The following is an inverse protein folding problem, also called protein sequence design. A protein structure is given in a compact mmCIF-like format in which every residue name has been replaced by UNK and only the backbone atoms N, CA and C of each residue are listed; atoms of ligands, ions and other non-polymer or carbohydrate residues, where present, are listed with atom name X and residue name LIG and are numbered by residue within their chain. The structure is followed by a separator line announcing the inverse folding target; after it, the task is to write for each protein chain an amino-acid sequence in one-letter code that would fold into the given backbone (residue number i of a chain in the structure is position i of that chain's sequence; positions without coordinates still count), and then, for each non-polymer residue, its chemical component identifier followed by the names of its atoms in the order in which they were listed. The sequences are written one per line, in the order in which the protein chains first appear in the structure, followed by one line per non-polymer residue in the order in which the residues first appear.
data_IF_832132668148
#
_entry.id   IF_832132668148
#
_cell.length_a   1.000
_cell.length_b   1.000
_cell.length_c   1.000
_cell.angle_alpha   90.00
_cell.angle_beta   90.00
_cell.angle_gamma   90.00
#
_symmetry.space_group_name_H-M   'P 1'
#
loop_
_entity.id
_entity.type
_entity.pdbx_description
1 polymer ?
#
# COMPACT_ATOMS: atom_id res chain seq x y z
N UNK A 1 -1.25 73.52 -24.32
CA UNK A 1 -1.90 71.83 -24.46
C UNK A 1 -0.97 70.53 -24.80
N UNK A 2 -0.26 71.26 -25.61
CA UNK A 2 0.96 70.76 -26.89
C UNK A 2 2.28 69.65 -25.65
N UNK A 3 2.26 71.07 -24.43
CA UNK A 3 3.18 70.07 -23.85
C UNK A 3 3.14 69.05 -22.73
N UNK A 4 1.39 68.45 -22.32
CA UNK A 4 1.48 67.94 -21.58
C UNK A 4 1.18 66.41 -22.28
N UNK A 5 0.97 66.94 -23.78
CA UNK A 5 0.63 65.50 -24.95
C UNK A 5 1.56 65.47 -25.16
N UNK A 6 2.83 65.85 -24.68
CA UNK A 6 4.22 64.98 -25.59
C UNK A 6 4.67 64.58 -23.92
N UNK A 7 4.69 65.12 -22.79
CA UNK A 7 4.90 64.52 -21.62
C UNK A 7 4.23 63.29 -21.35
N UNK A 8 2.64 63.49 -21.82
CA UNK A 8 2.60 61.61 -21.58
C UNK A 8 3.02 60.74 -23.01
N UNK A 9 2.95 60.81 -23.79
CA UNK A 9 3.88 60.33 -25.16
C UNK A 9 5.28 60.02 -24.72
N UNK A 10 5.90 60.66 -23.96
CA UNK A 10 7.31 60.56 -23.16
C UNK A 10 7.39 59.24 -21.97
N UNK A 11 6.13 59.38 -21.90
CA UNK A 11 5.72 58.54 -20.66
C UNK A 11 5.39 57.21 -20.85
N UNK A 12 4.46 56.85 -22.02
CA UNK A 12 3.95 55.87 -23.15
C UNK A 12 5.27 55.39 -23.12
N UNK A 13 5.97 56.12 -23.95
CA UNK A 13 7.69 55.59 -25.06
C UNK A 13 7.93 54.94 -23.78
N UNK A 14 8.07 55.25 -22.64
CA UNK A 14 9.03 54.43 -21.11
C UNK A 14 8.62 53.35 -20.83
N UNK A 15 7.23 53.24 -20.82
CA UNK A 15 6.31 51.67 -20.14
C UNK A 15 6.37 50.98 -21.08
N UNK A 16 6.08 51.33 -22.26
CA UNK A 16 6.21 50.00 -23.32
C UNK A 16 7.26 49.26 -23.39
N UNK A 17 8.60 49.63 -23.63
CA UNK A 17 9.93 48.32 -23.58
C UNK A 17 9.50 47.38 -22.26
N UNK A 18 9.74 48.20 -21.12
CA UNK A 18 9.53 47.76 -19.75
C UNK A 18 8.32 46.55 -19.90
N UNK A 19 7.66 46.10 -20.72
CA UNK A 19 6.39 44.84 -20.66
C UNK A 19 7.25 44.00 -21.73
N UNK A 20 7.97 43.95 -22.26
CA UNK A 20 8.83 43.63 -23.98
C UNK A 20 9.77 42.65 -22.96
N UNK A 21 10.94 43.28 -22.26
CA UNK A 21 12.07 42.91 -22.04
C UNK A 21 11.47 41.84 -20.58
N UNK A 22 10.42 41.43 -20.22
CA UNK A 22 10.08 40.41 -19.57
C UNK A 22 9.50 38.97 -20.05
N UNK A 23 9.38 38.97 -22.12
CA UNK A 23 8.89 37.64 -22.24
C UNK A 23 9.91 37.06 -23.30
N UNK A 24 10.81 37.00 -23.23
CA UNK A 24 11.99 36.28 -23.75
C UNK A 24 13.46 36.34 -23.42
N UNK A 25 13.56 35.07 -22.42
CA UNK A 25 14.65 34.50 -22.08
C UNK A 25 13.92 33.37 -21.53
N UNK A 26 13.77 31.89 -21.85
CA UNK A 26 13.62 30.91 -21.16
C UNK A 26 15.02 30.24 -21.13
N UNK A 27 14.76 30.59 -19.84
CA UNK A 27 16.21 30.19 -19.13
C UNK A 27 15.05 28.79 -18.53
N UNK A 28 15.89 27.54 -19.37
CA UNK A 28 15.53 26.11 -18.76
C UNK A 28 15.86 26.21 -17.21
N UNK A 29 15.54 26.83 -16.39
CA UNK A 29 15.32 26.11 -14.54
C UNK A 29 15.58 24.69 -14.61
N UNK A 30 16.27 24.28 -14.15
CA UNK A 30 16.12 22.76 -13.81
C UNK A 30 14.70 22.55 -13.19
N UNK A 31 13.75 21.80 -13.76
CA UNK A 31 12.48 21.49 -13.03
C UNK A 31 13.06 20.33 -12.06
N UNK A 32 13.17 20.60 -10.83
CA UNK A 32 13.48 19.82 -9.71
C UNK A 32 12.54 19.09 -9.81
N UNK A 33 12.28 17.77 -10.69
CA UNK A 33 11.84 16.68 -10.17
C UNK A 33 11.77 16.20 -8.53
N UNK A 34 10.52 16.82 -7.89
CA UNK A 34 10.29 16.84 -6.31
C UNK A 34 10.01 14.68 -6.02
N UNK A 35 11.03 14.24 -5.93
CA UNK A 35 10.77 12.75 -5.11
C UNK A 35 10.89 12.89 -4.29
N UNK A 36 9.28 12.23 -3.82
CA UNK A 36 8.97 11.73 -2.75
C UNK A 36 8.91 10.14 -2.76
N UNK A 37 9.62 9.77 -1.35
CA UNK A 37 9.45 8.38 -0.86
C UNK A 37 8.58 8.30 0.25
N UNK A 38 8.15 6.88 0.07
CA UNK A 38 7.41 6.53 1.30
C UNK A 38 7.62 5.15 1.88
N UNK A 39 7.65 5.18 2.93
CA UNK A 39 7.62 3.36 3.61
C UNK A 39 6.45 2.99 3.92
N UNK A 40 5.81 2.25 3.40
CA UNK A 40 4.29 1.57 3.78
C UNK A 40 5.03 0.09 4.39
N UNK A 41 3.82 -0.17 5.18
CA UNK A 41 4.13 -1.60 5.97
C UNK A 41 2.83 -2.33 5.74
N UNK A 42 2.72 -3.19 5.48
CA UNK A 42 1.50 -4.32 5.65
C UNK A 42 1.60 -5.20 6.80
N UNK A 43 0.12 -5.47 7.29
CA UNK A 43 -0.12 -6.25 8.15
C UNK A 43 -1.35 -6.88 7.69
N UNK A 44 -0.95 -8.61 7.69
CA UNK A 44 -2.62 -8.78 7.70
C UNK A 44 -2.68 -10.36 8.75
N UNK A 45 -4.26 -10.19 8.77
CA UNK A 45 -5.02 -10.78 10.21
C UNK A 45 -5.50 -11.69 9.42
N UNK A 46 -5.64 -12.73 9.93
CA UNK A 46 -6.64 -14.49 10.24
C UNK A 46 -7.64 -14.40 10.84
N UNK A 47 -8.96 -14.27 10.14
CA UNK A 47 -10.27 -14.46 10.78
C UNK A 47 -10.70 -15.56 10.79
N UNK A 48 -10.97 -16.29 11.81
CA UNK A 48 -12.19 -17.82 11.37
C UNK A 48 -13.54 -17.16 12.68
N UNK A 49 -14.26 -17.12 11.42
CA UNK A 49 -15.53 -16.72 12.14
C UNK A 49 -16.73 -17.71 12.12
N UNK A 50 -17.40 -18.00 12.82
CA UNK A 50 -18.05 -19.45 13.74
C UNK A 50 -19.47 -18.89 14.06
N UNK A 51 -20.49 -19.06 13.96
CA UNK A 51 -21.67 -19.29 14.90
C UNK A 51 -21.59 -19.95 16.27
N UNK A 52 -22.62 -19.54 16.92
CA UNK A 52 -22.99 -20.43 18.35
C UNK A 52 -23.14 -21.85 18.23
N UNK A 53 -23.25 -22.53 17.00
CA UNK A 53 -23.19 -23.94 16.73
C UNK A 53 -21.77 -24.67 15.77
N UNK A 54 -20.71 -23.35 15.43
CA UNK A 54 -19.94 -23.69 15.35
C UNK A 54 -19.99 -23.90 13.99
N UNK A 55 -20.57 -23.61 12.65
CA UNK A 55 -20.96 -23.58 11.81
C UNK A 55 -20.32 -22.09 11.25
N UNK A 56 -19.28 -22.53 10.00
CA UNK A 56 -18.54 -20.95 9.46
C UNK A 56 -19.68 -20.09 8.78
N UNK A 57 -19.06 -18.39 9.27
CA UNK A 57 -20.00 -17.61 8.30
C UNK A 57 -19.14 -17.21 7.22
N UNK A 58 -20.14 -16.80 6.02
CA UNK A 58 -19.17 -17.05 4.87
C UNK A 58 -19.51 -15.56 3.66
N UNK A 59 -20.43 -15.03 4.54
CA UNK A 59 -21.03 -13.76 4.19
C UNK A 59 -20.45 -12.26 4.89
N UNK A 60 -19.55 -12.26 5.62
CA UNK A 60 -18.98 -11.51 6.24
C UNK A 60 -18.39 -10.53 5.37
N UNK A 61 -18.52 -8.73 5.32
CA UNK A 61 -18.21 -8.05 4.89
C UNK A 61 -16.92 -7.35 5.95
N UNK A 62 -16.13 -5.82 4.94
CA UNK A 62 -14.99 -4.99 5.51
C UNK A 62 -16.11 -4.48 7.08
N UNK A 63 -16.81 -3.93 6.37
CA UNK A 63 -18.42 -3.77 7.32
C UNK A 63 -18.48 -3.94 8.64
N UNK A 64 -18.51 -5.16 9.06
CA UNK A 64 -18.58 -5.99 10.13
C UNK A 64 -17.57 -6.26 11.19
N UNK A 65 -16.48 -5.11 10.64
CA UNK A 65 -14.79 -5.34 11.30
C UNK A 65 -14.53 -3.50 11.58
N UNK A 66 -14.34 -3.87 12.63
CA UNK A 66 -12.99 -2.64 13.02
C UNK A 66 -11.55 -3.10 13.45
N UNK A 67 -10.70 -3.11 13.01
CA UNK A 67 -9.47 -3.19 13.08
C UNK A 67 -8.74 -1.64 13.76
N UNK A 68 -8.01 -2.37 15.12
CA UNK A 68 -7.43 -0.74 15.53
C UNK A 68 -5.63 -1.48 15.77
N UNK A 69 -4.91 -0.52 15.56
CA UNK A 69 -3.15 -0.36 15.72
C UNK A 69 -3.06 0.64 16.66
N UNK A 70 -2.47 0.05 18.08
CA UNK A 70 -2.27 0.66 19.12
C UNK A 70 -3.52 1.92 19.74
N UNK A 71 -4.79 0.92 19.52
CA UNK A 71 -5.60 1.51 20.30
C UNK A 71 -5.95 2.75 19.62
N UNK A 72 -6.15 2.96 18.01
CA UNK A 72 -6.32 3.87 17.36
C UNK A 72 -7.36 2.66 16.40
N UNK A 73 -8.09 3.24 15.37
CA UNK A 73 -9.18 2.85 14.92
C UNK A 73 -8.38 2.93 13.24
N UNK A 74 -8.28 2.02 12.21
CA UNK A 74 -7.34 2.33 11.35
C UNK A 74 -8.66 1.37 9.96
N UNK A 75 -8.73 2.26 8.41
CA UNK A 75 -8.90 1.05 7.56
C UNK A 75 -8.40 0.27 7.22
N UNK A 76 -9.71 -0.77 6.68
CA UNK A 76 -9.06 -2.06 6.14
C UNK A 76 -8.87 -1.97 5.00
N UNK A 77 -7.97 -1.89 3.70
CA UNK A 77 -7.42 -1.86 2.35
C UNK A 77 -8.08 -2.78 1.84
N UNK A 78 -8.05 -4.49 2.01
CA UNK A 78 -8.80 -5.65 1.38
C UNK A 78 -8.92 -6.48 2.73
N UNK A 79 -9.97 -7.63 1.79
CA UNK A 79 -10.21 -8.53 2.74
C UNK A 79 -10.37 -9.42 1.64
N UNK A 80 -10.58 -10.91 1.89
CA UNK A 80 -10.52 -12.19 1.13
C UNK A 80 -10.87 -12.89 1.96
N UNK A 81 -12.01 -13.80 0.92
CA UNK A 81 -12.33 -15.21 1.67
C UNK A 81 -11.69 -16.39 1.27
N UNK A 82 -10.60 -16.82 2.23
CA UNK A 82 -9.40 -17.63 1.94
C UNK A 82 -10.45 -19.19 1.58
N UNK A 83 -10.94 -19.76 0.29
CA UNK A 83 -11.74 -20.78 0.35
C UNK A 83 -10.15 -21.82 -0.37
N UNK A 84 -9.82 -22.87 0.81
CA UNK A 84 -9.16 -23.86 0.42
C UNK A 84 -9.62 -24.69 -0.11
N UNK A 85 -9.83 -24.44 -1.41
CA UNK A 85 -10.26 -25.79 -2.44
C UNK A 85 -9.23 -26.62 -2.51
N UNK A 86 -8.90 -28.04 -1.84
CA UNK A 86 -8.40 -28.98 -1.55
C UNK A 86 -7.79 -29.50 -2.98
N UNK A 87 -8.35 -29.15 -4.25
CA UNK A 87 -8.01 -29.67 -5.45
C UNK A 87 -7.00 -29.20 -5.95
N UNK A 88 -6.80 -27.06 -5.57
CA UNK A 88 -5.17 -27.12 -6.20
C UNK A 88 -4.51 -27.26 -5.05
N UNK A 89 -4.46 -27.93 -3.84
CA UNK A 89 -3.38 -28.11 -2.93
C UNK A 89 -2.82 -29.63 -3.05
N UNK A 90 -3.55 -30.30 -3.86
CA UNK A 90 -3.17 -31.66 -4.06
C UNK A 90 -2.30 -31.69 -4.97
N UNK A 91 -1.88 -30.65 -5.84
CA UNK A 91 -0.48 -30.85 -6.62
C UNK A 91 0.13 -29.73 -6.91
N UNK A 92 0.96 -28.46 -6.27
CA UNK A 92 1.43 -27.74 -6.23
C UNK A 92 3.42 -28.01 -6.31
N UNK A 93 3.59 -29.10 -5.38
CA UNK A 93 4.83 -29.78 -4.54
C UNK A 93 5.74 -30.42 -5.57
N UNK A 94 5.27 -30.98 -6.97
CA UNK A 94 6.12 -31.49 -7.32
C UNK A 94 7.74 -31.35 -7.52
N UNK A 95 7.58 -29.75 -7.74
CA UNK A 95 9.18 -29.34 -7.52
C UNK A 95 9.55 -29.31 -6.23
N UNK A 96 9.01 -29.30 -4.95
CA UNK A 96 9.97 -29.45 -3.85
C UNK A 96 10.06 -30.73 -3.31
N UNK A 97 9.10 -31.79 -3.44
CA UNK A 97 9.05 -33.02 -3.25
C UNK A 97 10.61 -33.91 -3.76
N UNK A 98 10.72 -33.41 -5.00
CA UNK A 98 12.03 -34.12 -5.87
C UNK A 98 13.56 -33.33 -4.87
N UNK A 99 13.57 -32.44 -4.65
CA UNK A 99 14.12 -32.18 -3.48
C UNK A 99 14.28 -32.68 -2.35
N UNK A 100 13.01 -32.89 -1.81
CA UNK A 100 13.25 -33.46 0.28
C UNK A 100 13.46 -34.75 0.03
N UNK A 101 13.22 -35.65 -1.23
CA UNK A 101 13.66 -37.27 -1.44
C UNK A 101 15.05 -37.30 -0.62
N UNK A 102 15.92 -36.41 -1.47
CA UNK A 102 17.27 -36.51 -1.09
C UNK A 102 17.92 -35.73 -0.01
N UNK A 103 16.87 -35.38 1.20
CA UNK A 103 17.24 -34.51 2.73
C UNK A 103 16.79 -35.76 3.50
N UNK A 104 17.90 -36.78 3.97
CA UNK A 104 17.67 -38.03 4.96
C UNK A 104 16.57 -36.71 6.21
N UNK A 105 15.32 -36.57 6.11
CA UNK A 105 14.81 -35.96 7.13
C UNK A 105 13.98 -37.18 8.01
N UNK A 106 14.92 -37.86 8.92
CA UNK A 106 14.04 -38.81 9.78
C UNK A 106 13.39 -37.80 11.25
N UNK A 107 12.18 -37.59 10.80
CA UNK A 107 11.29 -37.44 11.94
C UNK A 107 10.91 -38.02 13.16
N UNK A 108 11.60 -38.26 14.26
CA UNK A 108 11.43 -39.13 15.04
C UNK A 108 10.37 -38.49 15.97
N UNK A 109 9.35 -38.37 16.69
CA UNK A 109 8.23 -37.82 16.85
C UNK A 109 8.89 -38.68 18.43
N UNK A 110 9.28 -37.55 19.47
CA UNK A 110 9.51 -37.38 20.64
C UNK A 110 8.46 -37.86 21.96
N UNK A 111 8.12 -39.44 21.61
CA UNK A 111 7.06 -39.57 22.85
C UNK A 111 6.85 -38.88 24.31
N UNK A 112 6.36 -38.00 24.39
CA UNK A 112 6.10 -37.46 26.02
C UNK A 112 5.47 -35.95 25.97
N UNK A 113 4.87 -35.71 25.32
CA UNK A 113 3.95 -34.29 25.81
C UNK A 113 2.70 -34.58 26.60
N UNK A 114 1.61 -35.57 26.33
CA UNK A 114 0.50 -35.65 26.98
C UNK A 114 0.29 -36.81 27.75
N UNK A 115 1.21 -36.55 29.34
CA UNK A 115 1.29 -37.51 30.42
C UNK A 115 0.80 -36.85 31.57
N UNK A 116 0.91 -35.39 31.80
CA UNK A 116 0.77 -34.72 32.71
C UNK A 116 -0.24 -34.31 33.07
N UNK A 117 -1.82 -34.62 32.38
CA UNK A 117 -2.83 -33.76 32.67
C UNK A 117 -4.48 -34.85 32.97
N UNK A 118 -3.82 -35.75 34.24
CA UNK A 118 -4.77 -36.90 34.88
C UNK A 118 -4.00 -37.34 35.86
N UNK A 119 -4.40 -36.84 36.98
CA UNK A 119 -4.18 -37.28 38.21
C UNK A 119 -4.91 -36.75 39.36
#
# INVERSE_FOLDING_TARGET
MIAKKIFYLLIFLLVIPSIYVSGGLDKETPVQVEKHEATVRLVLVDVIATDSKGNFIKDLSMEDFSVFEDGKEVTIDSMDLINFDMKGILYPERKYVDRLETIPVRMERKKGFLSSLIR
#
